data_IF_210048297455
#
_entry.id   IF_210048297455
#
_cell.length_a   1.000
_cell.length_b   1.000
_cell.length_c   1.000
_cell.angle_alpha   90.00
_cell.angle_beta   90.00
_cell.angle_gamma   90.00
#
_symmetry.space_group_name_H-M   'P 1'
#
loop_
_entity.id
_entity.type
_entity.pdbx_description
1 polymer ?
#
# COMPACT_ATOMS: atom_id res chain seq x y z
N UNK A 1 4.14 9.75 35.28
CA UNK A 1 3.72 9.68 34.21
C UNK A 1 4.69 8.68 33.37
N UNK A 2 4.18 8.46 31.98
CA UNK A 2 5.08 8.03 31.20
C UNK A 2 5.87 9.39 30.83
N UNK A 3 7.08 9.40 29.95
CA UNK A 3 7.71 10.28 29.44
C UNK A 3 6.90 11.01 27.99
N UNK A 4 6.70 12.05 28.17
CA UNK A 4 5.42 12.46 27.23
C UNK A 4 4.05 12.29 27.16
N UNK A 5 3.49 11.76 28.46
CA UNK A 5 2.47 12.04 28.49
C UNK A 5 1.45 12.49 29.12
N UNK A 6 0.40 12.90 29.13
CA UNK A 6 -0.47 14.08 30.24
C UNK A 6 -1.80 12.75 30.77
N UNK A 7 -1.99 13.25 31.96
CA UNK A 7 -3.16 12.75 32.86
C UNK A 7 -4.33 13.46 31.83
N UNK A 8 -5.24 11.67 31.76
CA UNK A 8 -6.20 11.88 31.22
C UNK A 8 -7.26 13.34 32.05
N UNK A 9 -7.58 14.49 31.38
CA UNK A 9 -8.63 15.04 31.95
C UNK A 9 -9.85 14.73 32.02
N UNK A 10 -10.93 14.79 33.32
CA UNK A 10 -12.05 14.53 33.02
C UNK A 10 -12.21 13.45 32.16
N UNK A 11 -12.21 11.81 32.50
CA UNK A 11 -12.83 10.64 31.75
C UNK A 11 -13.84 10.83 32.10
N UNK A 12 -14.53 10.27 31.03
CA UNK A 12 -16.40 9.01 31.34
C UNK A 12 -16.51 8.79 32.71
N UNK A 13 -16.86 8.44 33.38
CA UNK A 13 -17.51 7.68 34.65
C UNK A 13 -17.90 6.62 34.22
N UNK A 14 -18.87 6.18 33.25
CA UNK A 14 -19.19 5.42 32.95
C UNK A 14 -18.80 4.56 31.83
N UNK A 15 -18.85 3.38 31.81
CA UNK A 15 -18.29 2.84 30.55
C UNK A 15 -18.66 2.57 29.17
N UNK A 16 -20.24 3.11 29.45
CA UNK A 16 -21.01 3.38 28.29
C UNK A 16 -21.01 4.74 27.46
N UNK A 17 -20.32 5.66 28.18
CA UNK A 17 -19.74 7.31 27.95
C UNK A 17 -19.23 7.23 27.18
N UNK A 18 -18.14 6.38 26.84
CA UNK A 18 -16.25 6.21 26.12
C UNK A 18 -17.02 6.04 25.10
N UNK A 19 -17.58 5.89 24.37
CA UNK A 19 -17.83 5.38 22.98
C UNK A 19 -18.22 7.13 22.71
N UNK A 20 -19.13 7.55 22.98
CA UNK A 20 -19.28 9.09 22.36
C UNK A 20 -18.24 10.26 22.84
N UNK A 21 -17.56 10.24 24.08
CA UNK A 21 -16.57 11.12 24.07
C UNK A 21 -15.66 10.71 23.55
N UNK A 22 -15.28 9.11 22.63
CA UNK A 22 -13.74 8.86 22.19
C UNK A 22 -14.16 9.61 20.72
N UNK A 23 -15.33 9.65 20.22
CA UNK A 23 -15.93 10.01 18.82
C UNK A 23 -15.85 11.99 19.08
N UNK A 24 -15.95 12.82 20.42
CA UNK A 24 -15.62 13.72 20.33
C UNK A 24 -14.34 13.80 20.00
N UNK A 25 -13.31 13.24 21.12
CA UNK A 25 -11.85 13.89 20.61
C UNK A 25 -11.32 12.93 19.47
N UNK A 26 -11.88 12.58 18.75
CA UNK A 26 -11.54 11.97 17.60
C UNK A 26 -11.59 13.15 16.49
N UNK A 27 -12.83 13.70 16.67
CA UNK A 27 -13.53 15.09 16.10
C UNK A 27 -12.70 16.29 16.23
N UNK A 28 -12.26 16.47 17.55
CA UNK A 28 -11.51 17.38 18.19
C UNK A 28 -9.94 17.35 17.40
N UNK A 29 -9.48 16.42 17.39
CA UNK A 29 -8.53 15.78 16.86
C UNK A 29 -8.02 16.30 15.23
N UNK A 30 -9.39 15.92 14.36
CA UNK A 30 -9.41 16.52 13.09
C UNK A 30 -9.70 18.08 13.06
N UNK A 31 -9.74 18.82 13.46
CA UNK A 31 -10.41 20.12 13.98
C UNK A 31 -9.15 20.78 14.14
N UNK A 32 -7.87 20.31 14.94
CA UNK A 32 -6.73 20.87 15.23
C UNK A 32 -6.09 20.31 14.49
N UNK A 33 -6.14 19.44 13.72
CA UNK A 33 -4.82 18.62 12.23
C UNK A 33 -4.32 19.51 11.71
N UNK A 34 -5.15 20.74 11.05
CA UNK A 34 -4.76 21.96 10.36
C UNK A 34 -3.64 22.54 11.08
N UNK A 35 -3.50 22.85 12.25
CA UNK A 35 -3.00 24.12 13.10
C UNK A 35 -1.29 23.56 13.14
N UNK A 36 -0.80 21.89 12.75
CA UNK A 36 0.18 21.08 13.00
C UNK A 36 1.13 21.18 11.62
N UNK A 37 0.26 21.41 10.56
CA UNK A 37 0.68 21.67 9.22
C UNK A 37 1.43 23.21 8.89
N UNK A 38 2.64 23.52 8.49
CA UNK A 38 3.01 24.26 8.22
C UNK A 38 3.22 24.49 6.44
N UNK A 39 2.35 24.19 5.20
CA UNK A 39 3.07 24.04 4.39
C UNK A 39 3.75 25.35 3.24
N UNK A 40 4.66 25.22 2.74
CA UNK A 40 5.01 26.96 2.24
C UNK A 40 4.63 26.46 0.64
N UNK A 41 3.55 27.26 -0.18
CA UNK A 41 3.30 26.89 -1.55
C UNK A 41 4.24 27.21 -2.26
N UNK A 42 5.16 28.88 -1.86
CA UNK A 42 5.89 29.66 -2.66
C UNK A 42 6.20 29.20 -3.54
N UNK A 43 7.25 28.08 -3.69
CA UNK A 43 7.83 26.60 -4.51
C UNK A 43 7.46 25.39 -4.46
N UNK A 44 7.97 24.61 -5.15
CA UNK A 44 8.06 23.07 -5.09
C UNK A 44 9.18 22.84 -4.13
N UNK A 45 10.14 23.34 -4.24
CA UNK A 45 11.59 23.05 -3.16
C UNK A 45 11.06 23.26 -1.68
N UNK A 46 10.73 24.88 -1.47
CA UNK A 46 10.05 24.93 -0.20
C UNK A 46 8.75 23.72 0.14
N UNK A 47 8.06 23.98 -0.76
CA UNK A 47 6.60 22.69 -0.49
C UNK A 47 7.55 21.44 0.33
N UNK A 48 8.11 20.72 -0.31
CA UNK A 48 8.78 19.32 0.04
C UNK A 48 10.09 19.56 1.43
N UNK A 49 10.63 20.67 1.18
CA UNK A 49 10.98 20.89 2.63
C UNK A 49 9.78 21.24 3.82
N UNK A 50 8.75 21.97 3.75
CA UNK A 50 7.99 22.28 4.44
C UNK A 50 7.04 21.15 5.35
N UNK A 51 6.78 20.01 4.77
CA UNK A 51 6.15 18.53 4.80
C UNK A 51 7.05 17.50 5.06
N UNK A 52 8.76 17.90 5.05
CA UNK A 52 9.45 16.11 5.60
C UNK A 52 9.01 16.06 6.75
N UNK A 53 9.22 17.22 7.86
CA UNK A 53 8.68 16.79 9.64
C UNK A 53 7.46 15.81 9.38
N UNK A 54 6.65 16.04 8.59
CA UNK A 54 5.18 15.41 8.73
C UNK A 54 5.95 14.07 7.50
N UNK A 55 6.25 13.59 6.21
CA UNK A 55 7.09 12.54 6.04
C UNK A 55 7.35 11.46 7.10
N UNK A 56 8.67 12.37 7.65
CA UNK A 56 9.52 11.83 9.03
C UNK A 56 8.45 10.99 10.45
N UNK A 57 7.25 11.95 10.61
CA UNK A 57 6.23 11.70 11.47
C UNK A 57 5.20 10.25 10.69
N UNK A 58 5.12 10.08 9.60
CA UNK A 58 4.53 9.14 9.01
C UNK A 58 5.12 7.74 8.83
N UNK A 59 6.63 7.70 8.49
CA UNK A 59 6.97 6.92 8.35
C UNK A 59 7.49 6.33 10.44
N UNK A 60 7.28 6.92 11.00
CA UNK A 60 7.64 6.71 12.64
C UNK A 60 6.41 6.23 12.72
N UNK A 61 4.68 6.85 12.34
CA UNK A 61 3.77 5.93 13.06
C UNK A 61 3.72 4.47 12.38
N UNK A 62 4.44 4.12 11.54
CA UNK A 62 3.99 3.03 10.73
C UNK A 62 5.62 2.20 10.97
N UNK A 63 6.37 2.58 11.62
CA UNK A 63 7.14 2.09 12.15
C UNK A 63 8.61 1.08 11.54
N UNK A 64 8.53 2.43 10.03
CA UNK A 64 9.44 2.13 9.12
C UNK A 64 10.74 2.54 9.07
N UNK A 65 11.78 2.27 9.42
CA UNK A 65 13.25 2.50 9.94
C UNK A 65 13.93 3.33 8.70
N UNK A 66 13.85 2.31 7.72
CA UNK A 66 14.55 3.27 6.09
C UNK A 66 13.87 2.74 4.82
N UNK A 67 14.17 3.79 4.40
CA UNK A 67 13.28 3.00 2.89
C UNK A 67 14.11 3.54 1.49
N UNK A 68 16.08 3.16 2.13
CA UNK A 68 16.92 3.54 0.93
C UNK A 68 17.24 2.22 0.75
N UNK A 69 17.05 1.66 -0.40
CA UNK A 69 17.51 1.01 -1.06
C UNK A 69 18.85 0.57 -2.07
N UNK A 70 19.73 -0.20 -2.13
CA UNK A 70 20.59 -0.22 -3.07
C UNK A 70 20.29 -0.32 -4.41
N UNK A 71 19.07 -0.66 -4.79
CA UNK A 71 18.75 -1.07 -5.72
C UNK A 71 18.91 -2.51 -6.41
N UNK A 72 19.71 -3.65 -5.51
CA UNK A 72 20.01 -5.22 -5.70
C UNK A 72 18.91 -5.33 -7.06
N UNK A 73 20.04 -6.13 -8.13
CA UNK A 73 18.57 -6.73 -9.14
C UNK A 73 17.99 -8.07 -8.56
N UNK A 74 16.82 -7.89 -9.12
CA UNK A 74 15.52 -9.31 -8.34
C UNK A 74 16.22 -10.73 -9.24
N UNK A 75 15.78 -11.51 -8.02
CA UNK A 75 16.43 -12.84 -8.79
C UNK A 75 14.80 -13.59 -9.23
N UNK A 76 15.10 -14.49 -10.49
CA UNK A 76 14.16 -14.90 -11.05
C UNK A 76 13.67 -16.18 -10.50
N UNK A 77 12.31 -16.70 -10.46
CA UNK A 77 12.32 -17.46 -9.63
C UNK A 77 11.54 -18.59 -10.39
N UNK A 78 12.53 -19.29 -10.78
CA UNK A 78 12.80 -20.89 -11.69
C UNK A 78 13.06 -22.41 -11.09
N UNK A 79 12.19 -23.10 -10.73
CA UNK A 79 12.75 -24.10 -10.64
C UNK A 79 13.50 -25.41 -11.61
N UNK A 80 13.79 -26.25 -11.35
CA UNK A 80 14.74 -26.79 -12.15
C UNK A 80 14.29 -27.63 -13.29
N UNK A 81 14.15 -27.28 -14.85
CA UNK A 81 13.44 -28.20 -15.54
C UNK A 81 12.56 -27.14 -16.05
N UNK A 82 12.00 -26.03 -15.26
CA UNK A 82 10.48 -25.42 -16.03
C UNK A 82 10.97 -24.22 -16.53
N UNK A 83 10.43 -23.70 -17.75
CA UNK A 83 10.77 -22.32 -17.90
C UNK A 83 10.53 -20.98 -17.62
N UNK A 84 11.51 -20.37 -17.81
CA UNK A 84 11.55 -18.72 -17.11
C UNK A 84 10.39 -18.07 -17.22
N UNK A 85 9.57 -18.32 -17.92
CA UNK A 85 8.49 -17.50 -18.10
C UNK A 85 7.08 -18.15 -17.38
N UNK A 86 6.49 -17.63 -17.18
CA UNK A 86 5.40 -18.14 -16.60
C UNK A 86 4.31 -18.15 -16.91
N UNK A 87 4.02 -17.28 -17.74
CA UNK A 87 3.06 -17.12 -18.68
C UNK A 87 3.33 -16.15 -20.10
N UNK A 88 2.19 -15.98 -21.02
CA UNK A 88 2.19 -14.72 -22.02
C UNK A 88 1.17 -13.80 -22.10
N UNK A 89 1.14 -13.58 -22.68
CA UNK A 89 -0.32 -12.03 -23.08
C UNK A 89 0.37 -11.79 -24.68
N UNK A 90 -0.43 -10.74 -25.38
CA UNK A 90 -0.38 -9.84 -26.18
C UNK A 90 1.02 -8.91 -26.23
N UNK A 91 1.95 -9.55 -26.62
CA UNK A 91 3.17 -8.50 -26.28
C UNK A 91 3.68 -8.58 -25.43
N UNK A 92 3.98 -9.05 -24.32
CA UNK A 92 4.43 -9.13 -23.47
C UNK A 92 4.29 -10.93 -22.54
N UNK A 93 5.96 -11.11 -21.84
CA UNK A 93 6.00 -12.29 -20.97
C UNK A 93 5.78 -11.76 -19.40
N UNK A 94 5.12 -13.05 -18.81
CA UNK A 94 5.32 -12.56 -17.21
C UNK A 94 6.45 -13.64 -16.67
N UNK A 95 7.55 -13.53 -15.99
CA UNK A 95 8.07 -13.99 -15.03
C UNK A 95 8.24 -13.65 -13.56
N UNK A 96 8.36 -14.86 -12.52
CA UNK A 96 8.64 -14.90 -11.11
C UNK A 96 9.71 -14.12 -10.78
N UNK A 97 9.48 -13.16 -10.11
CA UNK A 97 10.62 -12.44 -9.53
C UNK A 97 10.55 -12.04 -8.06
N UNK A 98 11.71 -12.08 -7.19
CA UNK A 98 12.41 -11.84 -5.88
C UNK A 98 13.17 -10.94 -5.87
N UNK A 99 12.47 -9.94 -4.41
CA UNK A 99 14.07 -9.27 -4.37
C UNK A 99 13.81 -9.25 -3.05
N UNK A 100 15.61 -8.60 -2.79
CA UNK A 100 16.24 -8.58 -1.35
C UNK A 100 15.30 -7.46 -0.55
N UNK A 101 14.87 -7.28 0.93
CA UNK A 101 14.52 -6.02 1.33
C UNK A 101 15.11 -6.01 2.74
N UNK A 102 15.46 -6.48 3.52
CA UNK A 102 16.24 -6.52 4.51
C UNK A 102 16.19 -7.94 5.48
N UNK A 103 17.61 -8.48 5.63
CA UNK A 103 17.73 -9.82 5.75
C UNK A 103 17.26 -10.87 5.53
N UNK A 104 16.01 -11.73 6.09
CA UNK A 104 15.66 -12.65 5.40
C UNK A 104 13.75 -12.24 4.87
N UNK A 105 14.04 -11.13 4.73
CA UNK A 105 12.73 -10.14 4.20
C UNK A 105 13.15 -9.96 2.63
N UNK A 106 12.02 -10.65 1.86
CA UNK A 106 11.74 -10.43 0.49
C UNK A 106 10.19 -10.17 -0.04
N UNK A 107 10.28 -9.25 -1.16
CA UNK A 107 9.55 -9.15 -1.49
C UNK A 107 9.30 -10.13 -3.31
N UNK A 108 8.31 -10.45 -3.12
CA UNK A 108 8.00 -11.70 -4.33
C UNK A 108 6.74 -10.59 -5.11
N UNK A 109 7.05 -11.13 -6.60
CA UNK A 109 5.76 -10.46 -7.69
C UNK A 109 6.04 -11.37 -8.80
N UNK A 110 4.90 -10.61 -10.02
CA UNK A 110 5.06 -11.34 -11.17
C UNK A 110 5.26 -9.90 -11.93
N UNK A 111 6.50 -10.41 -12.76
CA UNK A 111 7.25 -8.81 -13.75
C UNK A 111 6.51 -9.04 -15.19
N UNK A 112 5.90 -8.29 -15.81
CA UNK A 112 5.20 -8.09 -17.45
C UNK A 112 6.09 -7.32 -17.56
N UNK A 113 6.94 -8.02 -18.09
CA UNK A 113 7.71 -7.58 -19.77
C UNK A 113 7.69 -7.60 -20.96
N UNK A 114 6.97 -6.61 -21.71
CA UNK A 114 6.98 -6.31 -23.10
C UNK A 114 7.46 -6.70 -24.12
N UNK A 115 7.60 -7.72 -25.55
CA UNK A 115 8.63 -7.69 -25.80
C UNK A 115 8.69 -6.27 -26.81
N UNK A 116 9.86 -6.65 -27.11
CA UNK A 116 10.57 -5.44 -28.64
C UNK A 116 10.35 -4.25 -28.59
N UNK A 117 9.49 -3.85 -27.54
CA UNK A 117 9.84 -2.32 -26.94
C UNK A 117 10.46 -2.09 -25.90
N UNK A 118 11.57 -0.63 -26.18
CA UNK A 118 11.97 -0.45 -25.37
C UNK A 118 12.14 0.59 -24.67
N UNK A 119 10.91 0.52 -24.32
CA UNK A 119 10.12 1.53 -23.19
C UNK A 119 10.89 1.93 -21.92
N UNK A 120 11.63 3.16 -21.59
CA UNK A 120 11.70 2.76 -19.60
C UNK A 120 10.57 3.07 -18.80
N UNK A 121 9.26 3.09 -19.15
CA UNK A 121 8.44 3.82 -18.37
C UNK A 121 8.43 2.16 -17.51
N UNK A 122 8.72 1.89 -15.69
CA UNK A 122 8.13 1.45 -15.29
C UNK A 122 7.03 1.34 -14.06
N UNK A 123 6.19 0.72 -14.22
CA UNK A 123 4.99 0.39 -13.44
C UNK A 123 4.91 -0.20 -12.03
N UNK A 124 4.47 -0.32 -11.06
CA UNK A 124 4.48 -1.11 -10.33
C UNK A 124 3.01 -1.01 -9.94
N UNK A 125 2.21 -2.15 -10.16
CA UNK A 125 0.59 -2.09 -10.12
C UNK A 125 0.39 -3.17 -8.41
N UNK A 126 -0.15 -2.54 -7.36
CA UNK A 126 -0.07 -3.11 -6.07
C UNK A 126 -1.70 -3.49 -5.99
N UNK A 127 -2.17 -4.87 -5.75
CA UNK A 127 -3.51 -5.75 -5.74
C UNK A 127 -3.68 -5.15 -4.38
N UNK A 128 -5.28 -5.30 -4.16
CA UNK A 128 -6.02 -5.70 -3.17
C UNK A 128 -5.75 -6.63 -2.40
N UNK A 129 -5.92 -6.71 -1.01
CA UNK A 129 -5.27 -8.04 -0.22
C UNK A 129 -6.28 -9.34 -0.96
N UNK A 130 -7.41 -9.19 -1.11
CA UNK A 130 -8.33 -10.27 -1.80
C UNK A 130 -7.96 -10.48 -2.88
N UNK A 131 -6.89 -9.94 -3.62
CA UNK A 131 -6.55 -10.23 -5.16
C UNK A 131 -4.97 -10.92 -4.92
N UNK A 132 -4.61 -12.21 -5.87
CA UNK A 132 -3.39 -12.42 -6.11
C UNK A 132 -3.37 -11.66 -7.52
N UNK A 133 -1.53 -12.12 -7.48
CA UNK A 133 -0.90 -11.11 -8.33
C UNK A 133 -1.35 -11.78 -9.98
N UNK A 134 -2.06 -13.06 -9.53
CA UNK A 134 -1.96 -14.22 -11.19
C UNK A 134 -3.31 -13.62 -11.26
N UNK A 135 -3.95 -13.30 -10.17
CA UNK A 135 -5.49 -12.70 -11.28
C UNK A 135 -5.24 -11.33 -11.88
N UNK A 136 -4.40 -10.28 -11.44
CA UNK A 136 -3.91 -8.88 -11.39
C UNK A 136 -3.51 -8.99 -12.51
N UNK A 137 -2.83 -10.00 -13.20
CA UNK A 137 -2.30 -10.02 -14.56
C UNK A 137 -2.92 -10.70 -15.48
N UNK A 138 -4.54 -11.11 -14.83
CA UNK A 138 -5.07 -12.27 -16.07
C UNK A 138 -4.98 -13.36 -17.02
N UNK A 139 -3.56 -14.31 -15.93
CA UNK A 139 -3.73 -15.43 -15.83
C UNK A 139 -4.84 -16.53 -14.76
N UNK A 140 -5.07 -15.94 -13.96
CA UNK A 140 -6.63 -16.23 -13.00
C UNK A 140 -7.88 -15.37 -13.30
N UNK A 141 -8.93 -16.30 -13.16
CA UNK A 141 -10.13 -15.84 -12.99
C UNK A 141 -9.99 -14.56 -11.70
N UNK A 142 -10.75 -13.15 -11.61
CA UNK A 142 -10.85 -13.01 -9.97
C UNK A 142 -10.87 -11.08 -10.62
N UNK A 143 -10.22 -10.99 -11.10
CA UNK A 143 -10.06 -9.26 -11.80
C UNK A 143 -10.66 -8.90 -13.53
N UNK A 144 -11.47 -8.32 -13.54
CA UNK A 144 -12.74 -8.25 -14.88
C UNK A 144 -11.40 -8.23 -15.49
N UNK A 145 -11.30 -8.06 -16.99
CA UNK A 145 -10.43 -7.59 -17.83
C UNK A 145 -10.30 -6.04 -18.37
N UNK A 146 -11.67 -5.48 -17.79
CA UNK A 146 -11.46 -4.08 -18.08
C UNK A 146 -10.68 -2.93 -16.56
N UNK A 147 -10.55 -3.78 -15.71
CA UNK A 147 -9.83 -3.40 -14.48
C UNK A 147 -8.35 -4.00 -14.28
N UNK A 148 -8.15 -4.82 -15.38
CA UNK A 148 -6.82 -5.34 -14.83
C UNK A 148 -5.98 -4.45 -15.46
N UNK A 149 -5.10 -3.66 -14.58
CA UNK A 149 -4.43 -2.40 -14.80
C UNK A 149 -3.25 -2.69 -14.97
N UNK A 150 -2.56 -3.64 -14.52
CA UNK A 150 -1.47 -4.70 -14.43
C UNK A 150 -0.84 -4.65 -16.22
N UNK A 151 -2.01 -5.52 -16.91
CA UNK A 151 -1.92 -5.97 -17.66
C UNK A 151 -1.99 -4.95 -19.09
N UNK A 152 -3.20 -4.00 -18.76
CA UNK A 152 -3.12 -2.79 -19.50
C UNK A 152 -1.99 -1.89 -19.68
N UNK A 153 -1.26 -1.91 -18.59
CA UNK A 153 0.29 -0.91 -18.81
C UNK A 153 1.53 -1.79 -19.38
N UNK A 154 1.09 -3.17 -19.39
CA UNK A 154 1.53 -3.88 -20.21
C UNK A 154 2.09 -3.79 -22.00
N UNK A 155 0.49 -4.03 -22.28
CA UNK A 155 0.42 -3.80 -23.79
C UNK A 155 0.48 -2.29 -24.28
N UNK A 156 0.39 -1.54 -22.72
CA UNK A 156 0.92 0.17 -23.55
C UNK A 156 2.52 0.22 -23.46
N UNK A 157 2.95 -1.34 -23.10
CA UNK A 157 4.45 -1.56 -23.78
C UNK A 157 5.60 -0.87 -22.18
N UNK A 158 4.62 -0.40 -20.90
CA UNK A 158 5.30 -0.28 -19.77
C UNK A 158 5.69 -1.73 -19.19
N UNK A 159 7.16 -2.11 -18.68
CA UNK A 159 7.34 -2.78 -17.70
C UNK A 159 6.57 -2.89 -16.41
N UNK A 160 6.03 -4.07 -16.02
CA UNK A 160 4.59 -3.91 -14.74
C UNK A 160 5.55 -4.78 -13.97
N UNK A 161 5.47 -4.66 -12.38
CA UNK A 161 5.77 -5.21 -11.41
C UNK A 161 4.45 -5.11 -10.57
N UNK A 162 4.09 -6.83 -10.63
CA UNK A 162 2.06 -6.77 -9.50
C UNK A 162 3.57 -7.77 -8.48
N UNK A 163 3.49 -7.06 -6.90
CA UNK A 163 4.06 -7.61 -6.18
C UNK A 163 2.79 -8.02 -5.36
N UNK A 164 2.81 -8.95 -4.38
CA UNK A 164 2.27 -9.99 -3.83
C UNK A 164 2.42 -9.10 -2.21
N UNK A 165 1.17 -9.55 -2.22
CA UNK A 165 0.29 -8.48 -0.49
C UNK A 165 0.19 -9.84 0.72
N UNK A 166 0.03 -9.30 1.72
CA UNK A 166 -0.49 -10.50 2.50
C UNK A 166 -2.02 -10.32 2.82
N UNK A 167 -2.64 -11.79 2.17
CA UNK A 167 -3.96 -11.88 2.05
C UNK A 167 -4.77 -11.39 3.01
N UNK A 168 -6.00 -11.49 3.11
CA UNK A 168 -7.40 -11.68 4.45
C UNK A 168 -7.94 -12.74 4.24
N UNK A 169 -6.78 -14.32 3.75
CA UNK A 169 -7.54 -15.47 4.29
C UNK A 169 -7.50 -15.55 5.94
N UNK A 170 -8.61 -16.47 6.12
CA UNK A 170 -8.57 -16.91 7.80
C UNK A 170 -7.95 -18.17 7.92
N UNK A 171 -7.32 -18.28 8.97
CA UNK A 171 -7.26 -19.29 9.08
C UNK A 171 -6.69 -20.01 10.71
N UNK A 172 -7.21 -20.73 11.25
CA UNK A 172 -7.40 -21.13 12.71
C UNK A 172 -5.63 -21.37 13.10
N UNK A 173 -5.22 -20.42 13.73
CA UNK A 173 -3.55 -20.67 14.72
C UNK A 173 -3.64 -20.97 15.85
N UNK A 174 -2.82 -21.54 16.22
CA UNK A 174 -2.20 -22.43 17.48
C UNK A 174 -2.03 -23.85 17.08
N UNK A 175 -1.30 -24.31 17.98
CA UNK A 175 -0.79 -26.16 17.68
C UNK A 175 -1.42 -26.68 18.48
N UNK A 176 -2.09 -28.10 18.01
CA UNK A 176 -2.50 -28.91 18.86
C UNK A 176 -2.43 -29.62 19.85
N UNK A 177 -3.00 -29.72 21.12
CA UNK A 177 -3.13 -29.96 22.04
C UNK A 177 -2.39 -28.80 22.89
N UNK A 178 -2.24 -27.27 22.55
CA UNK A 178 -2.23 -26.12 23.61
C UNK A 178 -3.44 -25.58 23.91
N UNK A 179 -3.05 -24.77 24.84
CA UNK A 179 -4.70 -24.08 25.23
C UNK A 179 -5.26 -23.63 24.56
N UNK A 180 -6.79 -23.14 24.75
CA UNK A 180 -8.11 -22.80 24.23
C UNK A 180 -7.40 -21.46 23.45
N UNK A 181 -7.14 -20.53 24.37
CA UNK A 181 -6.75 -18.80 23.68
C UNK A 181 -6.22 -19.32 22.40
N UNK A 182 -5.33 -20.45 22.28
CA UNK A 182 -4.04 -20.27 21.02
C UNK A 182 -4.97 -20.98 19.69
N UNK A 183 -6.49 -21.15 19.39
CA UNK A 183 -7.28 -21.72 18.86
C UNK A 183 -7.71 -20.62 18.24
N UNK A 184 -7.60 -19.37 17.83
CA UNK A 184 -8.78 -18.50 17.48
C UNK A 184 -8.24 -18.28 15.54
N UNK A 185 -9.58 -18.02 15.28
CA UNK A 185 -9.82 -18.00 13.94
C UNK A 185 -8.78 -16.55 13.30
N UNK A 186 -7.60 -16.71 12.52
CA UNK A 186 -7.54 -14.86 12.01
C UNK A 186 -6.77 -14.91 11.28
N UNK A 187 -7.61 -13.46 10.32
CA UNK A 187 -6.63 -13.39 9.03
C UNK A 187 -4.92 -13.06 9.23
N UNK A 188 -4.67 -13.84 7.66
CA UNK A 188 -3.28 -13.40 7.70
C UNK A 188 -2.86 -12.63 8.04
N UNK A 189 -3.54 -11.10 8.20
CA UNK A 189 -2.92 -9.99 8.10
C UNK A 189 -2.85 -9.12 9.79
N UNK A 190 -3.92 -9.61 9.93
CA UNK A 190 -4.57 -9.73 11.49
C UNK A 190 -3.47 -10.44 12.48
N UNK A 191 -2.62 -11.52 11.90
CA UNK A 191 -2.01 -12.38 12.55
C UNK A 191 -0.85 -12.14 12.75
N UNK A 192 -0.49 -11.37 11.38
CA UNK A 192 1.18 -10.81 11.45
C UNK A 192 0.72 -9.19 11.65
N UNK A 193 0.02 -8.32 11.87
CA UNK A 193 -0.18 -7.38 12.54
C UNK A 193 0.19 -6.66 14.22
N UNK A 194 -0.40 -8.12 15.07
CA UNK A 194 -0.25 -8.25 15.81
C UNK A 194 1.30 -8.32 16.72
N UNK A 195 1.99 -9.37 16.31
CA UNK A 195 3.11 -9.47 16.82
C UNK A 195 4.11 -8.05 16.49
N UNK A 196 3.38 -7.60 15.50
CA UNK A 196 4.21 -6.38 14.55
C UNK A 196 4.18 -5.28 15.20
N UNK A 197 2.83 -5.16 15.76
CA UNK A 197 2.75 -4.02 16.35
C UNK A 197 3.27 -3.62 17.71
N UNK A 198 3.26 -4.96 18.82
CA UNK A 198 3.98 -4.93 19.66
C UNK A 198 5.80 -4.55 19.85
N UNK A 199 6.23 -4.97 18.48
CA UNK A 199 7.56 -4.52 18.03
C UNK A 199 7.81 -3.36 17.35
N UNK A 200 6.94 -2.19 17.52
CA UNK A 200 7.11 -0.63 16.59
C UNK A 200 6.90 -0.97 15.75
N UNK A 201 6.50 -2.14 14.60
CA UNK A 201 6.31 -2.56 13.80
C UNK A 201 4.87 -2.27 13.09
N UNK A 202 4.54 -2.05 11.02
CA UNK A 202 3.23 -1.88 11.32
C UNK A 202 2.87 -2.62 10.05
N UNK A 203 2.14 -3.33 9.58
CA UNK A 203 2.28 -4.37 8.38
C UNK A 203 2.30 -3.77 7.63
N UNK A 204 1.32 -2.49 6.72
CA UNK A 204 1.54 -1.84 5.90
C UNK A 204 2.98 -1.04 6.03
N UNK A 205 3.59 -1.01 7.02
CA UNK A 205 4.93 -0.30 6.72
C UNK A 205 6.20 -1.37 6.38
N UNK A 206 5.81 -2.42 6.76
CA UNK A 206 6.59 -3.82 6.14
C UNK A 206 6.32 -3.61 4.73
N UNK A 207 5.28 -3.46 4.06
CA UNK A 207 4.45 -3.97 2.91
C UNK A 207 5.20 -2.87 1.75
N UNK A 208 5.21 -1.53 2.34
CA UNK A 208 5.79 -0.52 1.87
C UNK A 208 7.39 -0.63 1.85
N UNK A 209 7.98 -0.89 2.45
CA UNK A 209 9.68 -1.19 2.63
C UNK A 209 9.62 -2.48 1.55
N UNK A 210 9.07 -3.33 0.86
CA UNK A 210 8.55 -4.17 0.10
C UNK A 210 8.64 -3.33 -1.42
N UNK A 211 7.79 -2.83 -1.25
CA UNK A 211 7.35 -1.79 -2.49
C UNK A 211 8.40 -1.00 -3.15
N UNK A 212 9.10 -0.35 -1.77
CA UNK A 212 10.24 0.80 -1.98
C UNK A 212 11.63 0.30 -2.33
N UNK A 213 11.62 -1.03 -2.27
CA UNK A 213 12.96 -2.33 -2.47
C UNK A 213 12.86 -2.44 -3.91
N UNK A 214 11.62 -2.60 -4.56
CA UNK A 214 11.32 -2.88 -5.43
C UNK A 214 11.43 -1.94 -6.45
N UNK A 215 10.94 -0.27 -6.29
CA UNK A 215 10.88 0.39 -6.88
C UNK A 215 12.01 1.09 -6.94
N UNK A 216 13.49 0.95 -6.41
CA UNK A 216 14.35 0.81 -6.25
C UNK A 216 15.20 0.14 -7.22
N UNK A 217 14.74 -0.82 -7.30
CA UNK A 217 15.59 -1.26 -8.64
C UNK A 217 14.90 -1.38 -10.04
N UNK A 218 13.74 -1.33 -9.79
CA UNK A 218 13.05 -0.45 -11.38
C UNK A 218 13.30 0.69 -11.76
N UNK A 219 13.69 1.88 -10.81
CA UNK A 219 14.39 2.54 -11.55
C UNK A 219 15.88 2.63 -11.40
N UNK A 220 16.71 1.83 -10.72
CA UNK A 220 18.28 1.52 -11.11
C UNK A 220 18.51 1.16 -12.55
N UNK A 221 18.84 2.39 -13.02
CA UNK A 221 19.29 2.09 -14.53
C UNK A 221 18.41 2.81 -15.68
N UNK A 222 17.36 3.29 -15.56
CA UNK A 222 16.47 4.72 -15.69
C UNK A 222 15.77 5.80 -15.27
N UNK A 223 16.47 6.06 -14.21
CA UNK A 223 16.51 7.32 -13.81
C UNK A 223 15.59 8.17 -14.12
N UNK A 224 14.21 7.65 -14.50
CA UNK A 224 12.87 8.50 -14.53
C UNK A 224 11.88 8.41 -13.56
N UNK A 225 12.17 7.32 -12.36
CA UNK A 225 10.88 7.29 -11.47
C UNK A 225 10.19 6.12 -11.91
N UNK A 226 9.33 5.41 -10.93
CA UNK A 226 8.21 4.78 -10.94
C UNK A 226 6.71 5.29 -11.03
N UNK A 227 6.08 4.39 -11.87
CA UNK A 227 4.15 4.72 -11.95
C UNK A 227 4.17 3.75 -10.78
N UNK A 228 3.08 4.37 -9.98
CA UNK A 228 2.72 3.18 -8.84
C UNK A 228 1.13 3.66 -9.06
N UNK A 229 0.36 2.19 -9.12
CA UNK A 229 -0.80 2.12 -9.19
C UNK A 229 -1.46 1.11 -8.37
N UNK A 230 -2.77 1.33 -7.40
CA UNK A 230 -3.33 0.31 -6.58
C UNK A 230 -4.87 0.79 -6.19
N UNK A 231 -5.22 -0.70 -6.23
CA UNK A 231 -7.00 -0.63 -5.51
C UNK A 231 -6.99 -0.96 -4.27
N UNK A 232 -8.43 -0.24 -3.52
CA UNK A 232 -8.60 -1.05 -2.13
C UNK A 232 -7.64 -1.08 -1.26
N UNK A 233 -6.70 -2.07 -0.07
CA UNK A 233 -5.87 -2.09 0.39
C UNK A 233 -4.45 -1.61 -1.15
N UNK A 234 -4.48 -2.11 -2.39
CA UNK A 234 -3.43 -1.92 -3.36
C UNK A 234 -3.57 -0.15 -3.11
N UNK A 235 -4.82 0.52 -3.30
CA UNK A 235 -4.78 1.78 -3.13
C UNK A 235 -3.86 2.79 -1.66
N UNK A 236 -4.63 2.14 -0.56
CA UNK A 236 -3.99 2.84 0.74
C UNK A 236 -2.30 2.38 0.42
N UNK A 237 -1.72 1.38 -0.06
CA UNK A 237 -0.22 1.28 0.26
C UNK A 237 0.31 2.02 -1.11
N UNK A 238 -0.37 2.45 -2.34
CA UNK A 238 0.16 3.11 -3.06
C UNK A 238 0.34 4.60 -2.47
N UNK A 239 -1.32 5.36 -1.82
CA UNK A 239 -0.96 6.47 -1.30
C UNK A 239 0.27 6.63 -0.24
N UNK A 240 0.70 5.61 0.49
CA UNK A 240 1.23 6.03 1.61
C UNK A 240 2.52 6.01 0.80
N UNK A 241 2.79 4.62 0.01
CA UNK A 241 4.23 4.51 -0.23
C UNK A 241 4.56 5.75 -1.53
N UNK A 242 3.86 6.42 -2.36
CA UNK A 242 4.23 7.59 -2.61
C UNK A 242 4.46 9.14 -1.94
N UNK A 243 3.70 8.83 -0.47
CA UNK A 243 3.65 10.03 0.42
C UNK A 243 5.24 9.72 1.61
N UNK A 244 5.86 8.65 1.30
CA UNK A 244 7.32 8.77 1.66
C UNK A 244 8.25 8.53 0.96
N UNK A 245 7.93 7.64 -0.40
CA UNK A 245 9.48 7.75 -1.43
C UNK A 245 9.05 8.46 -2.49
N UNK A 246 10.18 8.96 -2.87
CA UNK A 246 10.16 10.41 -4.05
C UNK A 246 10.38 9.50 -5.11
N UNK A 247 10.95 7.92 -4.97
CA UNK A 247 11.27 7.27 -6.43
C UNK A 247 9.87 7.31 -7.07
N UNK A 248 8.12 7.47 -6.89
CA UNK A 248 6.95 7.57 -7.44
C UNK A 248 6.85 8.78 -7.99
N UNK A 249 6.69 8.73 -9.17
CA UNK A 249 6.64 10.08 -10.06
C UNK A 249 5.28 10.27 -10.62
N UNK A 250 4.06 8.94 -10.35
CA UNK A 250 3.10 9.50 -10.94
C UNK A 250 2.18 7.68 -10.36
N UNK A 251 1.13 8.36 -9.61
CA UNK A 251 0.54 7.66 -8.76
C UNK A 251 -0.93 7.42 -8.79
N UNK A 252 -1.46 6.55 -9.34
CA UNK A 252 -2.84 6.33 -8.99
C UNK A 252 -3.13 5.69 -7.70
N UNK A 253 -4.64 6.38 -7.46
CA UNK A 253 -5.23 5.44 -6.05
C UNK A 253 -7.13 5.57 -6.30
N UNK A 254 -6.92 4.08 -6.61
CA UNK A 254 -8.50 3.80 -6.39
C UNK A 254 -8.75 3.29 -5.52
N UNK A 255 -10.34 3.16 -5.32
CA UNK A 255 -11.34 2.42 -4.80
C UNK A 255 -10.70 2.67 -3.55
N UNK A 256 -9.95 3.97 -2.56
CA UNK A 256 -9.72 3.61 -0.94
C UNK A 256 -9.63 5.04 -0.68
N UNK A 257 -9.14 6.18 -1.38
CA UNK A 257 -9.22 7.81 -0.74
C UNK A 257 -10.84 8.37 -0.27
N UNK A 258 -10.60 8.70 0.99
CA UNK A 258 -11.99 9.10 0.86
C UNK A 258 -11.88 9.79 2.30
N UNK A 259 -13.24 10.94 3.13
CA UNK A 259 -13.07 11.54 4.23
C UNK A 259 -13.40 10.85 5.18
N UNK A 260 -13.13 11.56 6.04
CA UNK A 260 -13.61 10.95 7.62
C UNK A 260 -13.48 9.66 7.49
N UNK A 261 -12.69 9.03 7.53
CA UNK A 261 -12.25 7.52 7.80
C UNK A 261 -12.29 7.13 9.21
N UNK A 262 -12.69 6.53 9.50
CA UNK A 262 -13.24 5.89 11.13
C UNK A 262 -11.81 4.33 11.17
N UNK A 263 -10.86 4.76 11.14
CA UNK A 263 -9.60 3.23 11.44
C UNK A 263 -10.51 2.42 12.08
N UNK A 264 -11.05 2.66 13.63
CA UNK A 264 -11.44 1.81 14.14
C UNK A 264 -12.43 1.09 14.18
N UNK A 265 -13.27 1.25 12.91
CA UNK A 265 -13.96 -0.07 12.48
C UNK A 265 -13.74 -0.77 11.40
N UNK A 266 -12.13 -0.14 10.88
CA UNK A 266 -11.48 -1.11 9.37
C UNK A 266 -11.29 -2.44 9.89
N UNK A 267 -11.06 -2.97 9.23
CA UNK A 267 -10.03 -4.49 10.06
C UNK A 267 -8.61 -4.03 10.60
N UNK A 268 -8.15 -4.58 11.65
CA UNK A 268 -7.60 -4.22 12.31
C UNK A 268 -5.86 -4.21 11.82
N UNK A 269 -5.81 -5.13 10.60
CA UNK A 269 -4.44 -4.45 10.12
C UNK A 269 -4.14 -3.33 9.31
N UNK A 270 -5.18 -2.66 9.42
CA UNK A 270 -5.33 -1.09 8.66
C UNK A 270 -5.44 0.00 10.23
N UNK A 271 -5.03 -0.32 11.45
CA UNK A 271 -5.39 0.68 12.64
C UNK A 271 -3.82 0.88 12.81
N UNK A 272 -3.47 2.18 12.32
CA UNK A 272 -2.43 2.81 12.79
C UNK A 272 -2.51 4.16 13.87
N UNK A 273 -1.96 3.52 14.89
CA UNK A 273 -1.80 4.67 16.03
C UNK A 273 -1.51 5.93 15.81
N UNK A 274 -2.14 6.59 16.29
CA UNK A 274 -1.99 8.54 16.50
C UNK A 274 -2.28 8.74 15.32
N UNK A 275 -2.16 8.14 14.10
CA UNK A 275 -2.63 8.58 12.93
C UNK A 275 -3.53 9.55 13.08
N UNK A 276 -4.99 9.87 13.26
CA UNK A 276 -5.90 10.83 13.41
C UNK A 276 -5.75 12.19 13.51
N UNK A 277 -4.81 12.41 14.91
CA UNK A 277 -3.88 13.76 15.13
C UNK A 277 -3.55 14.31 14.67
N UNK A 278 -2.91 13.90 13.09
CA UNK A 278 -1.68 14.30 11.89
C UNK A 278 -2.03 14.32 10.75
N UNK A 279 -2.77 13.04 10.28
CA UNK A 279 -3.17 12.88 8.86
C UNK A 279 -4.51 12.32 8.96
N UNK A 280 -5.17 12.90 7.54
CA UNK A 280 -6.22 12.01 6.84
C UNK A 280 -5.86 12.01 5.39
N UNK A 281 -6.70 11.35 4.70
CA UNK A 281 -6.12 11.02 3.42
C UNK A 281 -5.75 12.26 2.51
N UNK A 282 -6.38 13.26 2.49
CA UNK A 282 -6.08 14.45 2.43
C UNK A 282 -4.52 15.11 2.77
N UNK A 283 -4.13 15.05 3.67
CA UNK A 283 -3.09 15.21 4.29
C UNK A 283 -1.59 13.96 3.94
N UNK A 284 -1.95 12.96 3.87
CA UNK A 284 -1.25 11.84 2.82
C UNK A 284 -0.84 12.61 1.63
N UNK A 285 -1.88 12.34 1.22
CA UNK A 285 -1.83 12.95 -0.35
C UNK A 285 -1.00 14.08 -0.47
N UNK A 286 -1.38 15.38 0.38
CA UNK A 286 -0.52 16.29 -0.17
C UNK A 286 1.14 16.06 0.62
N UNK A 287 1.28 15.29 0.97
CA UNK A 287 3.10 14.68 1.10
C UNK A 287 3.36 14.30 -0.73
N UNK A 288 2.60 13.73 -1.49
CA UNK A 288 2.86 13.60 -2.83
C UNK A 288 3.52 14.63 -3.81
N UNK A 289 2.56 15.59 -3.25
CA UNK A 289 2.63 16.81 -4.20
C UNK A 289 4.26 17.70 -3.92
N UNK A 290 4.60 18.10 -5.04
CA UNK A 290 4.39 18.43 -6.60
C UNK A 290 4.38 16.92 -7.37
N UNK A 291 4.55 16.06 -7.16
CA UNK A 291 4.15 15.15 -8.08
C UNK A 291 2.99 14.32 -8.43
N UNK A 292 2.83 13.75 -9.84
CA UNK A 292 1.75 13.51 -10.18
C UNK A 292 0.88 13.14 -9.14
N UNK A 293 -0.76 13.03 -9.03
CA UNK A 293 -1.71 12.08 -8.32
C UNK A 293 -2.87 12.06 -8.68
N UNK A 294 -3.57 11.21 -9.50
CA UNK A 294 -4.60 10.79 -9.64
C UNK A 294 -5.25 9.50 -8.67
N UNK A 295 -6.59 10.45 -9.13
CA UNK A 295 -7.63 10.09 -7.70
C UNK A 295 -8.85 9.09 -8.49
N UNK A 296 -9.04 7.89 -8.10
CA UNK A 296 -10.37 7.27 -9.17
C UNK A 296 -11.34 7.25 -7.77
N UNK A 297 -12.70 7.73 -7.78
CA UNK A 297 -13.18 7.33 -7.12
C UNK A 297 -14.21 5.92 -7.62
N UNK A 298 -13.41 5.02 -7.30
CA UNK A 298 -14.27 3.58 -8.21
C UNK A 298 -14.91 3.08 -6.84
N UNK A 299 -15.39 2.16 -6.78
CA UNK A 299 -16.46 1.02 -5.85
C UNK A 299 -15.21 0.23 -5.29
N UNK A 300 -14.62 0.36 -4.26
CA UNK A 300 -13.45 -0.62 -3.61
C UNK A 300 -13.94 -1.56 -2.62
N UNK A 301 -13.26 -2.08 -2.26
CA UNK A 301 -13.44 -3.88 -1.40
C UNK A 301 -14.82 -3.64 -0.60
N UNK A 302 -15.66 -4.26 -0.22
CA UNK A 302 -16.98 -4.78 0.68
C UNK A 302 -16.54 -5.96 1.62
N UNK A 303 -16.69 -6.03 2.73
CA UNK A 303 -17.06 -7.05 3.46
C UNK A 303 -16.73 -6.61 5.02
N UNK A 304 -16.71 -7.81 5.39
CA UNK A 304 -16.35 -8.32 7.23
C UNK A 304 -15.18 -8.73 7.34
N UNK A 305 -14.63 -8.39 8.16
CA UNK A 305 -13.16 -9.18 8.25
C UNK A 305 -13.34 -9.84 10.01
N UNK A 306 -13.46 -11.04 9.96
CA UNK A 306 -13.61 -11.90 11.25
C UNK A 306 -12.05 -11.25 12.47
N UNK A 307 -12.59 -10.76 13.16
CA UNK A 307 -11.62 -10.49 14.36
C UNK A 307 -12.00 -11.49 16.05
N UNK A 308 -11.56 -12.48 15.86
CA UNK A 308 -12.03 -13.14 17.17
C UNK A 308 -11.27 -12.26 18.40
N UNK A 309 -12.18 -12.66 19.56
CA UNK A 309 -11.46 -11.74 20.70
C UNK A 309 -11.54 -10.43 20.86
N UNK A 310 -11.85 -9.97 19.67
CA UNK A 310 -11.88 -8.02 19.06
C UNK A 310 -13.43 -7.83 18.34
N UNK A 311 -13.10 -6.72 17.65
CA UNK A 311 -14.39 -5.75 17.16
C UNK A 311 -14.43 -6.51 15.53
N UNK A 312 -15.05 -6.86 14.91
CA UNK A 312 -14.90 -7.25 12.99
C UNK A 312 -14.78 -6.22 12.53
N UNK A 313 -13.47 -6.31 11.86
CA UNK A 313 -13.47 -4.71 10.61
C UNK A 313 -14.18 -4.77 9.84
N UNK A 314 -14.87 -3.58 9.61
CA UNK A 314 -15.94 -3.41 7.94
C UNK A 314 -14.94 -2.74 6.80
N UNK A 315 -14.35 -3.34 5.91
CA UNK A 315 -14.34 -2.68 4.66
C UNK A 315 -15.60 -2.38 4.00
N UNK A 316 -15.49 -0.91 3.73
CA UNK A 316 -16.93 -0.40 2.90
C UNK A 316 -16.12 0.40 1.95
N UNK A 317 -16.38 1.09 0.60
CA UNK A 317 -16.29 1.24 -0.56
C UNK A 317 -16.41 2.85 -0.16
N UNK A 318 -15.37 3.38 -0.53
CA UNK A 318 -15.23 4.93 -0.03
C UNK A 318 -16.36 5.58 -1.32
N UNK A 319 -17.62 6.29 -0.66
CA UNK A 319 -18.62 6.80 -1.38
C UNK A 319 -18.19 8.02 -2.70
N UNK A 320 -18.36 8.08 -3.90
CA UNK A 320 -17.84 9.38 -4.28
C UNK A 320 -17.86 10.27 -4.00
N UNK A 321 -18.94 10.90 -2.93
CA UNK A 321 -18.94 12.05 -2.69
C UNK A 321 -17.97 12.36 -1.66
N UNK A 322 -17.61 11.60 -0.98
CA UNK A 322 -16.50 11.79 0.45
C UNK A 322 -15.37 11.94 -0.18
N UNK A 323 -15.27 10.84 -1.11
CA UNK A 323 -13.55 11.13 -2.34
C UNK A 323 -13.95 12.52 -3.01
N UNK A 324 -14.54 12.65 -3.41
CA UNK A 324 -14.73 14.08 -4.14
C UNK A 324 -14.52 15.07 -2.91
N UNK A 325 -14.52 14.89 -1.57
CA UNK A 325 -14.83 15.99 -0.65
C UNK A 325 -13.24 16.30 -0.08
N UNK A 326 -13.13 15.16 0.17
CA UNK A 326 -11.44 14.82 0.38
C UNK A 326 -10.22 15.50 -0.20
N UNK A 327 -10.34 15.25 -2.46
CA UNK A 327 -9.93 15.60 -3.08
C UNK A 327 -10.25 17.10 -2.88
N UNK A 328 -11.27 17.90 -2.94
CA UNK A 328 -11.24 19.47 -2.97
C UNK A 328 -10.18 19.92 -1.22
N UNK A 329 -10.11 18.82 -0.79
CA UNK A 329 -9.74 19.32 0.57
C UNK A 329 -7.45 19.44 0.11
N UNK A 330 -7.38 18.02 -0.72
CA UNK A 330 -6.25 18.18 -1.26
C UNK A 330 -5.76 19.29 -1.91
N UNK A 331 -6.83 19.78 -2.58
CA UNK A 331 -6.57 20.80 -3.84
C UNK A 331 -6.49 22.29 -2.86
N UNK A 332 -6.92 22.44 -2.11
CA UNK A 332 -7.25 23.32 -0.91
C UNK A 332 -5.87 23.36 -0.52
N UNK A 333 -5.19 22.32 0.06
CA UNK A 333 -3.63 22.29 1.06
C UNK A 333 -2.43 22.80 0.58
N UNK A 334 -3.04 22.75 -1.06
CA UNK A 334 -1.81 23.32 -2.00
C UNK A 334 -1.76 23.94 -2.85
N UNK A 335 -2.58 24.83 -2.47
CA UNK A 335 -3.32 26.00 -3.34
C UNK A 335 -1.96 27.20 -3.08
N UNK A 336 -1.98 27.74 -4.45
CA UNK A 336 -0.89 28.82 -4.46
C UNK A 336 0.88 28.15 -4.85
N UNK A 337 0.60 26.96 -4.82
CA UNK A 337 1.67 26.16 -5.47
C UNK A 337 1.92 26.54 -6.73
N UNK A 338 3.71 27.19 -7.19
CA UNK A 338 3.80 27.18 -8.50
C UNK A 338 5.27 26.38 -8.67
N UNK A 339 5.19 25.62 -10.25
CA UNK A 339 3.99 25.68 -10.96
C UNK A 339 3.03 24.78 -10.42
N UNK A 340 1.94 24.67 -11.20
CA UNK A 340 0.65 23.65 -10.24
C UNK A 340 0.50 22.45 -10.16
N UNK A 341 0.66 21.85 -9.10
CA UNK A 341 0.74 20.43 -9.61
C UNK A 341 -0.17 19.10 -10.54
N UNK A 342 -0.10 18.46 -10.61
CA UNK A 342 -0.92 17.64 -11.75
C UNK A 342 -1.38 16.90 -10.99
N UNK A 343 -3.10 17.36 -10.14
CA UNK A 343 -4.00 16.48 -9.36
C UNK A 343 -5.10 16.21 -10.28
N UNK A 344 -5.87 15.41 -10.65
CA UNK A 344 -6.98 14.87 -11.11
C UNK A 344 -7.70 13.71 -10.38
N UNK A 345 -8.71 14.15 -10.42
CA UNK A 345 -9.74 13.42 -10.16
C UNK A 345 -10.91 12.55 -11.02
N UNK A 346 -11.12 11.33 -10.56
CA UNK A 346 -12.30 10.53 -12.01
C UNK A 346 -13.30 10.01 -10.94
N UNK A 347 -14.43 10.34 -11.27
CA UNK A 347 -15.26 8.96 -10.63
C UNK A 347 -15.85 8.24 -12.05
N UNK A 348 -15.95 6.77 -11.63
CA UNK A 348 -15.47 5.66 -12.15
C UNK A 348 -16.45 5.01 -11.83
N UNK A 349 -17.18 3.80 -12.50
CA UNK A 349 -18.23 2.22 -12.27
C UNK A 349 -16.91 1.15 -11.68
N UNK A 350 -16.20 1.27 -12.00
CA UNK A 350 -14.98 0.57 -12.19
C UNK A 350 -13.48 0.92 -11.93
N UNK A 351 -12.76 0.12 -11.12
CA UNK A 351 -11.33 0.61 -11.00
C UNK A 351 -10.53 0.46 -12.17
N UNK A 352 -9.21 1.19 -12.90
CA UNK A 352 -8.98 0.99 -14.00
C UNK A 352 -9.52 1.65 -14.78
N UNK A 353 -10.01 2.63 -14.98
CA UNK A 353 -11.06 2.97 -16.29
C UNK A 353 -9.75 3.78 -17.33
N UNK A 354 -10.70 3.83 -18.25
CA UNK A 354 -9.82 3.86 -19.42
C UNK A 354 -8.90 5.53 -19.53
N UNK A 355 -10.34 6.21 -18.88
CA UNK A 355 -9.85 7.78 -18.52
C UNK A 355 -8.21 7.58 -17.94
N UNK A 356 -9.01 7.01 -16.73
CA UNK A 356 -7.39 7.42 -15.63
C UNK A 356 -6.41 6.61 -15.73
N UNK A 357 -6.20 5.17 -16.81
CA UNK A 357 -5.43 4.63 -17.61
C UNK A 357 -4.70 5.95 -18.47
N UNK A 358 -5.31 6.44 -19.27
CA UNK A 358 -4.46 6.82 -20.63
C UNK A 358 -4.06 8.18 -19.45
N UNK A 359 -4.65 8.85 -18.19
CA UNK A 359 -3.78 9.91 -18.24
C UNK A 359 -2.77 9.52 -16.97
N UNK A 360 -2.59 8.57 -16.16
CA UNK A 360 -1.46 7.73 -16.29
C UNK A 360 -0.84 7.15 -16.87
N UNK A 361 -0.79 6.77 -18.09
CA UNK A 361 0.38 6.52 -18.97
C UNK A 361 0.60 7.71 -19.45
N UNK A 362 0.08 9.04 -19.68
CA UNK A 362 0.67 10.07 -20.36
C UNK A 362 1.51 10.96 -19.79
N UNK A 363 1.37 10.92 -18.02
CA UNK A 363 2.07 11.29 -17.28
C UNK A 363 3.60 10.42 -17.38
N UNK A 364 3.38 9.25 -17.32
CA UNK A 364 4.79 8.63 -17.68
C UNK A 364 5.55 8.27 -18.89
N UNK A 365 4.82 9.59 -19.74
CA UNK A 365 5.65 9.68 -20.98
C UNK A 365 5.04 8.50 -22.14
N UNK A 366 4.22 7.77 -21.76
CA UNK A 366 3.73 6.15 -22.95
C UNK A 366 2.10 6.84 -23.88
N UNK A 367 2.19 6.69 -25.36
CA UNK A 367 1.20 7.41 -25.60
C UNK A 367 0.41 5.79 -26.28
N UNK A 368 -0.08 5.35 -24.96
CA UNK A 368 -0.89 4.16 -24.77
C UNK A 368 -2.30 4.30 -24.50
N UNK A 369 -3.03 4.04 -25.10
CA UNK A 369 -4.46 3.96 -24.88
C UNK A 369 -4.92 2.40 -24.20
N UNK A 370 -5.31 2.31 -23.28
CA UNK A 370 -5.84 1.53 -22.63
C UNK A 370 -6.51 0.40 -23.48
N UNK A 371 -7.00 -0.62 -23.71
CA UNK A 371 -7.55 -1.63 -24.52
C UNK A 371 -7.78 -2.85 -23.90
N UNK A 372 -9.37 -3.64 -24.00
CA UNK A 372 -9.77 -4.81 -23.13
C UNK A 372 -9.68 -5.39 -24.11
N UNK A 373 -9.16 -5.78 -25.84
CA UNK A 373 -9.20 -6.53 -26.39
C UNK A 373 -8.32 -7.40 -26.85
N UNK A 374 -7.05 -6.88 -25.93
CA UNK A 374 -5.50 -7.96 -26.01
C UNK A 374 -5.87 -9.47 -25.91
N UNK A 375 -5.39 -10.48 -26.15
CA UNK A 375 -5.50 -11.68 -25.80
C UNK A 375 -5.06 -11.80 -24.05
N UNK A 376 -5.92 -12.70 -23.82
CA UNK A 376 -5.98 -13.28 -22.29
C UNK A 376 -4.89 -13.65 -22.01
N UNK A 377 -4.01 -13.69 -21.16
CA UNK A 377 -2.66 -14.53 -20.25
C UNK A 377 -2.81 -16.23 -20.05
N UNK A 378 -1.84 -16.43 -20.73
CA UNK A 378 -2.26 -18.39 -20.98
C UNK A 378 -0.73 -18.31 -19.50
N UNK A 379 -0.81 -19.37 -19.07
CA UNK A 379 0.04 -20.04 -18.34
C UNK A 379 1.27 -21.10 -19.69
N UNK A 380 2.47 -20.91 -19.20
CA UNK A 380 3.51 -21.50 -19.54
C UNK A 380 5.03 -22.45 -18.83
N UNK A 381 3.75 -22.47 -17.66
CA UNK A 381 4.27 -23.46 -16.46
C UNK A 381 3.48 -24.00 -16.42
N UNK A 382 3.23 -25.37 -16.00
CA UNK A 382 2.59 -26.45 -15.04
C UNK A 382 3.15 -26.33 -13.81
N UNK A 383 2.15 -26.77 -12.87
CA UNK A 383 1.98 -26.63 -11.45
C UNK A 383 2.19 -25.38 -10.77
N UNK A 384 1.68 -24.20 -11.19
CA UNK A 384 2.09 -23.23 -10.66
C UNK A 384 0.91 -22.59 -9.87
N UNK A 385 1.25 -22.83 -8.29
CA UNK A 385 0.66 -22.49 -7.06
C UNK A 385 0.93 -21.43 -6.37
N UNK A 386 -0.40 -20.46 -6.79
CA UNK A 386 -0.47 -19.29 -6.05
C UNK A 386 -0.41 -19.45 -4.63
N UNK A 387 -1.42 -20.31 -4.46
CA UNK A 387 -1.98 -20.47 -2.60
C UNK A 387 0.12 -20.87 -1.82
N UNK A 388 0.49 -21.98 -2.07
CA UNK A 388 2.10 -22.31 -1.68
C UNK A 388 2.53 -20.65 -1.61
N UNK A 389 2.90 -20.11 -2.81
CA UNK A 389 3.70 -18.66 -2.49
C UNK A 389 2.97 -17.79 -1.83
N UNK A 390 1.62 -17.72 -1.29
CA UNK A 390 1.12 -16.88 -0.41
C UNK A 390 1.78 -17.55 0.90
N UNK A 391 1.38 -18.25 1.37
CA UNK A 391 2.18 -19.45 2.74
C UNK A 391 3.63 -18.26 2.90
N UNK A 392 3.95 -19.27 1.70
CA UNK A 392 5.68 -18.86 2.04
C UNK A 392 6.14 -17.12 2.21
N UNK A 393 4.80 -16.43 1.70
CA UNK A 393 5.14 -14.73 2.36
C UNK A 393 4.34 -14.64 2.96
N UNK A 394 3.85 -15.34 3.72
CA UNK A 394 2.64 -15.46 5.52
C UNK A 394 4.35 -15.74 6.29
N UNK A 395 4.89 -16.67 5.98
CA UNK A 395 5.86 -17.03 6.94
C UNK A 395 6.99 -16.17 7.08
N UNK A 396 7.57 -15.83 5.89
CA UNK A 396 8.87 -14.88 5.67
C UNK A 396 8.27 -13.82 6.51
N UNK A 397 7.29 -12.91 6.51
CA UNK A 397 7.39 -11.70 7.08
C UNK A 397 6.98 -12.29 8.85
N UNK A 398 6.02 -13.73 9.06
CA UNK A 398 6.39 -14.04 10.43
C UNK A 398 7.69 -14.31 11.28
N UNK A 399 8.84 -14.79 10.55
CA UNK A 399 10.10 -14.88 11.01
C UNK A 399 10.67 -13.72 10.50
N UNK A 400 10.82 -12.67 10.24
CA UNK A 400 11.17 -11.31 10.21
C UNK A 400 10.87 -10.66 11.42
N UNK A 401 9.37 -10.90 11.77
CA UNK A 401 9.13 -10.55 13.59
C UNK A 401 9.84 -11.17 14.46
N UNK A 402 9.78 -12.71 14.54
CA UNK A 402 10.50 -13.93 15.10
C UNK A 402 11.58 -13.26 15.91
N UNK A 403 12.84 -12.87 14.28
CA UNK A 403 14.30 -11.80 14.38
C UNK A 403 13.61 -10.48 15.14
N UNK A 404 13.46 -9.62 14.65
CA UNK A 404 12.86 -8.48 15.79
C UNK A 404 12.58 -8.71 17.10
N UNK A 405 11.85 -9.72 17.52
CA UNK A 405 11.69 -10.10 19.16
C UNK A 405 12.86 -10.50 19.90
N UNK A 406 13.66 -11.54 18.79
CA UNK A 406 14.95 -11.87 19.56
C UNK A 406 15.95 -10.54 19.69
N UNK A 407 16.11 -9.83 18.66
CA UNK A 407 16.62 -8.49 19.13
C UNK A 407 15.92 -7.43 19.97
N UNK A 408 15.02 -7.60 20.12
CA UNK A 408 14.65 -5.89 21.20
C UNK A 408 14.94 -6.28 22.43
N UNK A 409 15.50 -7.30 22.91
CA UNK A 409 15.66 -6.94 24.43
C UNK A 409 17.44 -5.86 24.30
N UNK A 410 18.32 -5.95 22.98
CA UNK A 410 19.61 -5.56 23.33
C UNK A 410 19.07 -4.01 22.78
N UNK A 411 18.00 -3.98 22.02
CA UNK A 411 17.65 -2.52 21.20
C UNK A 411 17.13 -1.57 22.51
N UNK A 412 16.37 -2.15 23.63
CA UNK A 412 16.22 -1.96 24.53
C UNK A 412 16.91 -1.51 25.74
N UNK A 413 18.08 -2.49 25.93
CA UNK A 413 18.97 -1.77 26.41
C UNK A 413 20.18 -0.44 26.63
N UNK A 414 19.98 -1.10 24.63
CA UNK A 414 21.35 0.33 24.12
C UNK A 414 19.90 1.56 24.63
N UNK A 415 18.76 1.60 24.55
CA UNK A 415 17.90 3.03 24.67
C UNK A 415 18.22 3.39 26.42
N UNK A 416 18.23 2.27 26.86
CA UNK A 416 18.05 2.24 28.42
C UNK A 416 19.67 3.04 28.97
N UNK A 417 20.46 2.89 28.03
CA UNK A 417 21.97 2.99 28.58
C UNK A 417 22.34 4.44 28.02
N UNK A 418 21.97 4.85 26.82
CA UNK A 418 21.91 5.94 26.84
C UNK A 418 22.61 6.15 24.88
#
# INVERSE_FOLDING_TARGET
MLPGTERLENPPPLSHEWTAWLDREIGRAVEERPSKWAHDTSSHGRYSKSVEPMRARLAALLGIPSLEFKGDLPEEIVRFGEKPTVGAGAGFTIRAVRWPVEGDLFGEGLLLVPAGRTSSARVLVIPDAAQTPEQCVGLDPGVPPASQVARKCAEAGATVLVPRVVDRGVQRRGREGWRSYSRQELTNREFLYRPGFQLGRHLIGTEMRMISAAAAWLDAGHEKGVGLFGWGEGGLLALYSAALDPVFVVTGVSGYFRKDRLLWREPLDRNIFNLVRWFGDAEIASLIVPRTLLIEAAAGPVGVTPSPGGANGALSSPPPEEARAEFDRLVALTEGLQPSPRLEFYDSDRPGDDAVLTAFLDALGLDGKPTDTGQVPTYQRRGWDAAARQALHHHQIDRYHQRLLAESSHVRRAFIEG
#
